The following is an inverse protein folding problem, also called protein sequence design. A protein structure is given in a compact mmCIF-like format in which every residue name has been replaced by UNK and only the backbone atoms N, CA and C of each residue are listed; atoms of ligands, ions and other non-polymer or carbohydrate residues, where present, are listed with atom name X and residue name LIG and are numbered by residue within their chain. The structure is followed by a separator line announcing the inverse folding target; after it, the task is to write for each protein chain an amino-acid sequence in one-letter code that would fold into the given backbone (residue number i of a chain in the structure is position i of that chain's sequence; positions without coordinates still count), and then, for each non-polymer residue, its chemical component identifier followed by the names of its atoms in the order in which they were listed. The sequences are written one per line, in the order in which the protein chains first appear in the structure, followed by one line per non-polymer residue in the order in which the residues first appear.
data_IF_972182883983
#
_entry.id   IF_972182883983
#
_cell.length_a   1.000
_cell.length_b   1.000
_cell.length_c   1.000
_cell.angle_alpha   90.00
_cell.angle_beta   90.00
_cell.angle_gamma   90.00
#
_symmetry.space_group_name_H-M   'P 1'
#
loop_
_entity.id
_entity.type
_entity.pdbx_description
1 polymer ?
#
# COMPACT_ATOMS: atom_id res chain seq x y z
N UNK A 1 32.45 -14.15 7.47
CA UNK A 1 32.34 -15.19 6.38
C UNK A 1 30.55 -15.47 6.51
N UNK A 2 30.17 -15.88 5.19
CA UNK A 2 28.65 -15.73 4.84
C UNK A 2 28.28 -17.54 4.62
N UNK A 3 27.45 -17.66 5.54
CA UNK A 3 26.48 -19.04 5.42
C UNK A 3 24.94 -19.07 5.05
N UNK A 4 24.58 -20.16 4.81
CA UNK A 4 23.17 -20.52 4.69
C UNK A 4 22.51 -20.31 6.28
N UNK A 5 21.65 -19.97 6.46
CA UNK A 5 21.07 -20.50 7.81
C UNK A 5 19.79 -20.70 8.39
N UNK A 6 19.12 -21.24 9.20
CA UNK A 6 17.98 -21.58 9.71
C UNK A 6 16.82 -20.24 9.33
N UNK A 7 15.75 -20.97 9.13
CA UNK A 7 14.58 -19.75 9.41
C UNK A 7 14.25 -19.28 10.67
N UNK A 8 14.90 -19.72 12.03
CA UNK A 8 14.57 -19.29 12.55
C UNK A 8 15.11 -17.95 12.82
N UNK A 9 16.53 -18.27 13.37
CA UNK A 9 18.19 -17.75 12.82
C UNK A 9 18.12 -16.29 12.04
N UNK A 10 17.43 -16.56 10.38
CA UNK A 10 17.19 -15.42 10.26
C UNK A 10 16.17 -14.41 10.51
N UNK A 11 14.76 -14.95 10.58
CA UNK A 11 13.36 -14.30 11.21
C UNK A 11 13.87 -13.53 12.36
N UNK A 12 14.36 -13.74 13.25
CA UNK A 12 15.09 -13.25 14.42
C UNK A 12 15.76 -11.76 13.97
N UNK A 13 16.74 -12.31 13.49
CA UNK A 13 18.04 -11.05 13.14
C UNK A 13 16.82 -9.85 12.16
N UNK A 14 16.35 -10.65 11.46
CA UNK A 14 15.46 -9.67 10.90
C UNK A 14 14.48 -8.98 11.43
N UNK A 15 13.75 -9.51 11.91
CA UNK A 15 12.53 -8.89 12.67
C UNK A 15 13.49 -7.47 13.97
N UNK A 16 14.53 -7.83 14.28
CA UNK A 16 15.00 -6.79 14.52
C UNK A 16 16.09 -5.36 13.84
N UNK A 17 16.09 -6.00 12.94
CA UNK A 17 17.31 -5.00 11.90
C UNK A 17 16.45 -3.60 11.63
N UNK A 18 16.54 -2.57 11.75
CA UNK A 18 16.39 -1.37 11.31
C UNK A 18 15.65 -1.01 9.49
N UNK A 19 16.19 -1.87 8.77
CA UNK A 19 16.04 -1.99 7.76
C UNK A 19 15.07 -3.20 7.26
N UNK A 20 14.27 -3.46 8.27
CA UNK A 20 12.90 -4.51 7.74
C UNK A 20 11.97 -4.05 7.20
N UNK A 21 11.90 -5.54 6.25
CA UNK A 21 10.38 -5.58 5.70
C UNK A 21 10.10 -6.97 5.59
N UNK A 22 8.40 -6.65 5.75
CA UNK A 22 7.83 -7.79 5.20
C UNK A 22 8.02 -8.46 3.96
N UNK A 23 8.93 -8.51 2.67
CA UNK A 23 9.50 -8.85 1.82
C UNK A 23 11.27 -9.86 2.15
N UNK A 24 11.81 -9.06 3.26
CA UNK A 24 12.40 -10.34 3.82
C UNK A 24 12.19 -11.50 5.09
N UNK A 25 10.62 -11.07 4.67
CA UNK A 25 10.55 -12.76 6.00
C UNK A 25 10.69 -13.80 5.50
N UNK A 26 11.15 -15.22 5.83
CA UNK A 26 11.25 -16.61 5.26
C UNK A 26 10.28 -16.74 4.16
N UNK A 27 9.00 -16.60 5.17
CA UNK A 27 7.73 -17.09 4.84
C UNK A 27 7.04 -16.29 3.55
N UNK A 28 7.51 -15.07 3.37
CA UNK A 28 7.21 -14.29 2.14
C UNK A 28 8.63 -15.39 1.06
N UNK A 29 9.44 -15.75 0.83
CA UNK A 29 10.28 -16.06 0.10
C UNK A 29 9.28 -17.67 -0.02
N UNK A 30 8.80 -18.71 0.73
CA UNK A 30 7.78 -19.28 0.63
C UNK A 30 7.06 -19.62 0.02
N UNK A 31 6.07 -18.28 -0.26
CA UNK A 31 5.44 -17.75 -0.86
C UNK A 31 5.86 -17.98 -2.33
N UNK A 32 6.78 -17.19 -2.91
CA UNK A 32 7.34 -17.25 -4.28
C UNK A 32 8.09 -18.68 -4.56
N UNK A 33 8.26 -19.61 -3.79
CA UNK A 33 8.78 -20.47 -3.71
C UNK A 33 7.73 -21.18 -5.02
N UNK A 34 6.18 -21.00 -4.35
CA UNK A 34 4.91 -21.14 -5.56
C UNK A 34 4.92 -21.08 -7.06
N UNK A 35 5.69 -19.53 -6.95
CA UNK A 35 5.79 -19.44 -8.27
C UNK A 35 6.88 -19.25 -9.18
N UNK A 36 7.93 -20.15 -8.59
CA UNK A 36 9.07 -20.84 -9.38
C UNK A 36 10.28 -20.14 -9.28
N UNK A 37 11.10 -19.27 -8.04
CA UNK A 37 11.80 -18.76 -7.29
C UNK A 37 12.36 -19.75 -6.28
N UNK A 38 13.34 -19.87 -6.09
CA UNK A 38 14.23 -20.55 -5.09
C UNK A 38 14.67 -19.36 -4.08
N UNK A 39 14.31 -19.88 -2.58
CA UNK A 39 14.61 -18.39 -1.80
C UNK A 39 16.03 -19.17 -0.90
N UNK A 40 17.10 -18.47 -0.72
CA UNK A 40 17.84 -18.60 0.24
C UNK A 40 18.20 -17.63 1.40
N UNK A 41 18.33 -18.01 2.63
CA UNK A 41 18.52 -17.22 3.48
C UNK A 41 19.92 -16.85 3.72
N UNK A 42 20.70 -16.35 3.99
CA UNK A 42 22.22 -15.82 4.25
C UNK A 42 22.46 -15.10 5.15
N UNK A 43 23.16 -15.50 6.08
CA UNK A 43 23.60 -14.57 6.95
C UNK A 43 25.37 -14.68 7.08
N UNK A 44 25.74 -13.30 7.46
CA UNK A 44 27.56 -12.77 7.49
C UNK A 44 27.70 -13.06 9.12
N UNK A 45 28.39 -13.31 9.21
CA UNK A 45 29.09 -13.38 10.68
C UNK A 45 30.48 -12.78 10.79
N UNK A 46 30.92 -12.18 11.88
CA UNK A 46 32.55 -11.29 11.76
C UNK A 46 32.08 -11.63 13.54
N UNK A 47 33.53 -12.78 13.85
CA UNK A 47 33.73 -12.89 15.37
C UNK A 47 32.60 -13.96 15.71
N UNK A 48 32.04 -15.05 15.07
CA UNK A 48 30.65 -15.76 15.29
C UNK A 48 29.59 -14.92 15.76
N UNK A 49 29.31 -13.60 15.60
CA UNK A 49 28.14 -12.91 15.60
C UNK A 49 27.41 -12.35 14.24
N UNK A 50 26.29 -12.54 14.00
CA UNK A 50 25.73 -12.75 13.19
C UNK A 50 25.64 -10.65 12.47
N UNK A 51 25.65 -10.39 12.03
CA UNK A 51 25.93 -8.89 11.59
C UNK A 51 25.29 -8.45 10.28
N UNK A 52 25.16 -9.25 9.42
CA UNK A 52 24.31 -8.56 8.33
C UNK A 52 23.48 -10.12 7.60
N UNK A 53 22.45 -10.02 7.02
CA UNK A 53 21.60 -10.99 6.90
C UNK A 53 21.04 -10.23 4.99
N UNK A 54 20.50 -11.40 4.47
CA UNK A 54 19.85 -11.56 3.21
C UNK A 54 19.05 -12.29 2.47
N UNK A 55 18.08 -12.17 2.75
CA UNK A 55 17.43 -13.26 1.73
C UNK A 55 17.40 -13.03 0.05
N UNK A 56 17.89 -14.13 -0.78
CA UNK A 56 18.04 -13.83 -1.96
C UNK A 56 16.92 -14.64 -2.58
N UNK A 57 15.76 -14.15 -3.41
CA UNK A 57 15.13 -14.98 -4.30
C UNK A 57 16.09 -15.52 -5.58
N UNK A 58 16.11 -16.72 -5.93
CA UNK A 58 17.20 -17.12 -7.15
C UNK A 58 15.66 -17.22 -8.27
N UNK A 59 15.72 -16.89 -9.87
CA UNK A 59 14.92 -17.44 -10.93
C UNK A 59 16.16 -18.22 -11.72
N UNK A 60 15.76 -19.34 -11.99
CA UNK A 60 16.29 -20.42 -12.63
C UNK A 60 16.34 -19.57 -14.12
N UNK A 61 16.96 -19.77 -15.01
CA UNK A 61 16.89 -19.63 -16.27
C UNK A 61 17.40 -20.69 -17.32
N UNK A 62 17.19 -20.38 -18.41
CA UNK A 62 17.86 -20.89 -19.97
C UNK A 62 19.22 -21.33 -19.51
N UNK A 63 20.40 -22.52 -20.27
CA UNK A 63 21.47 -22.11 -20.10
C UNK A 63 22.33 -22.42 -18.23
N UNK A 64 21.71 -23.10 -18.02
CA UNK A 64 22.18 -22.84 -16.45
C UNK A 64 22.06 -21.55 -15.85
N UNK A 65 21.47 -20.75 -15.84
CA UNK A 65 22.04 -19.21 -15.49
C UNK A 65 21.16 -18.87 -14.49
N UNK A 66 21.07 -17.87 -13.39
CA UNK A 66 20.13 -17.41 -12.17
C UNK A 66 20.23 -16.12 -12.14
N UNK A 67 18.71 -15.24 -12.38
CA UNK A 67 18.68 -14.25 -11.70
C UNK A 67 18.68 -13.96 -10.35
N UNK A 68 18.79 -13.31 -9.41
CA UNK A 68 19.03 -13.26 -8.15
C UNK A 68 18.35 -12.00 -7.82
N UNK A 69 17.28 -12.16 -6.40
CA UNK A 69 17.03 -10.62 -6.61
C UNK A 69 16.60 -10.69 -4.92
N UNK A 70 16.80 -9.11 -3.77
CA UNK A 70 16.94 -9.41 -2.50
C UNK A 70 16.03 -8.39 -2.60
N UNK A 71 14.62 -8.77 -2.51
CA UNK A 71 13.65 -7.70 -2.05
C UNK A 71 13.53 -6.84 -0.66
N UNK A 72 13.42 -5.52 -0.82
CA UNK A 72 13.89 -4.96 0.25
C UNK A 72 14.93 -5.38 0.96
N UNK A 73 16.25 -6.08 0.43
CA UNK A 73 17.30 -6.38 1.05
C UNK A 73 18.51 -5.10 0.64
N UNK A 74 19.53 -5.12 1.51
CA UNK A 74 20.39 -6.13 2.49
C UNK A 74 19.99 -5.08 4.18
N UNK A 75 19.55 -6.70 4.55
CA UNK A 75 19.83 -5.95 6.25
C UNK A 75 20.42 -5.80 6.62
N UNK A 76 21.33 -4.90 6.33
CA UNK A 76 22.66 -4.56 7.32
C UNK A 76 22.96 -3.28 7.37
N UNK A 77 23.72 -2.26 8.24
CA UNK A 77 24.23 -1.50 8.06
C UNK A 77 24.67 -0.70 6.84
N UNK A 78 24.25 -0.25 6.09
CA UNK A 78 24.16 0.43 4.66
C UNK A 78 25.28 1.61 4.80
N UNK A 79 25.03 2.55 5.71
CA UNK A 79 26.11 3.25 5.84
C UNK A 79 27.86 3.07 6.53
N UNK A 80 27.61 1.99 6.98
CA UNK A 80 29.20 1.11 7.02
C UNK A 80 29.62 0.77 5.93
N UNK A 81 30.46 1.31 5.25
CA UNK A 81 30.67 1.31 4.21
C UNK A 81 31.83 -0.72 3.58
N UNK A 82 32.71 -0.29 5.29
CA UNK A 82 33.70 -1.72 5.04
C UNK A 82 32.81 -2.49 5.27
N UNK A 83 31.94 -2.52 6.32
CA UNK A 83 30.49 -3.60 7.02
C UNK A 83 30.21 -3.95 5.32
N UNK A 84 29.60 -3.24 4.86
CA UNK A 84 28.74 -3.27 3.61
C UNK A 84 29.16 -4.03 2.19
N UNK A 85 30.84 -3.22 2.78
CA UNK A 85 31.58 -4.10 1.39
C UNK A 85 32.15 -5.79 1.33
N UNK A 86 32.43 -6.19 2.63
CA UNK A 86 32.87 -7.16 3.16
C UNK A 86 31.90 -8.47 2.82
N UNK A 87 30.50 -7.48 3.42
CA UNK A 87 28.81 -8.72 3.25
C UNK A 87 28.98 -9.09 1.88
N UNK A 88 28.88 -7.11 0.90
CA UNK A 88 28.28 -7.72 -0.36
C UNK A 88 29.46 -8.78 -1.26
N UNK A 89 30.96 -8.02 -0.83
CA UNK A 89 31.80 -9.41 -1.78
C UNK A 89 31.59 -10.76 -1.58
N UNK A 90 30.95 -11.23 -0.35
CA UNK A 90 30.65 -12.43 -0.14
C UNK A 90 29.06 -12.94 -0.61
N UNK A 91 28.42 -12.11 -0.59
CA UNK A 91 26.99 -12.61 -1.35
C UNK A 91 27.53 -13.03 -3.07
N UNK A 92 28.06 -11.79 -3.43
CA UNK A 92 28.03 -11.26 -4.89
C UNK A 92 29.39 -13.20 -5.44
N UNK A 93 30.20 -13.55 -4.51
CA UNK A 93 30.96 -14.90 -4.65
C UNK A 93 29.43 -15.82 -4.56
N UNK A 94 28.61 -15.85 -3.60
CA UNK A 94 27.97 -17.04 -3.44
C UNK A 94 27.14 -16.65 -4.73
N UNK A 95 26.58 -15.68 -5.03
CA UNK A 95 25.81 -15.52 -6.28
C UNK A 95 26.23 -16.03 -7.59
N UNK A 96 27.72 -15.73 -7.91
CA UNK A 96 28.55 -16.22 -8.90
C UNK A 96 28.99 -17.88 -8.84
N UNK A 97 28.73 -18.62 -7.87
CA UNK A 97 29.35 -19.75 -7.69
C UNK A 97 27.95 -20.62 -7.80
N UNK A 98 27.05 -20.10 -8.09
CA UNK A 98 25.33 -20.54 -7.94
C UNK A 98 24.90 -20.20 -9.26
N UNK A 99 25.86 -19.73 -10.66
CA UNK A 99 25.21 -19.24 -11.73
C UNK A 99 24.60 -18.10 -11.86
N UNK A 100 24.61 -17.13 -10.90
CA UNK A 100 23.88 -15.93 -10.89
C UNK A 100 24.90 -14.92 -12.15
N UNK A 101 23.80 -14.45 -13.41
CA UNK A 101 24.83 -13.47 -13.87
C UNK A 101 24.07 -11.91 -13.90
N UNK A 102 23.42 -11.96 -12.92
CA UNK A 102 23.30 -10.69 -11.92
C UNK A 102 22.74 -10.85 -10.40
N UNK A 103 22.79 -9.44 -9.82
CA UNK A 103 22.33 -9.68 -8.61
C UNK A 103 21.26 -8.21 -8.51
N UNK A 104 19.87 -8.33 -8.40
CA UNK A 104 19.09 -6.76 -8.34
C UNK A 104 19.05 -6.79 -6.37
N UNK A 105 18.59 -5.64 -5.93
CA UNK A 105 18.58 -5.33 -4.71
C UNK A 105 17.94 -3.82 -4.82
N UNK A 106 16.47 -4.14 -3.53
CA UNK A 106 16.34 -2.11 -3.72
C UNK A 106 15.72 -2.14 -2.19
N UNK A 107 16.84 -1.59 -1.41
CA UNK A 107 16.61 -1.51 0.10
C UNK A 107 15.91 -0.53 0.61
N UNK A 108 15.31 -1.08 1.79
CA UNK A 108 14.48 -0.44 2.59
C UNK A 108 15.12 0.55 3.25
N UNK A 109 15.77 1.48 2.53
CA UNK A 109 16.65 2.80 2.82
C UNK A 109 16.01 3.90 2.14
N UNK A 110 15.64 4.65 3.23
CA UNK A 110 14.99 6.57 3.23
C UNK A 110 16.19 6.77 2.80
N UNK A 111 16.15 7.35 1.33
CA UNK A 111 16.75 8.47 0.52
C UNK A 111 16.34 9.55 1.33
N UNK A 112 15.06 10.04 1.15
CA UNK A 112 14.58 11.31 1.26
C UNK A 112 13.39 11.59 2.14
N UNK A 113 12.79 12.34 2.74
CA UNK A 113 11.39 12.66 3.18
C UNK A 113 11.12 14.26 2.56
N UNK A 114 9.72 13.92 2.52
CA UNK A 114 9.16 15.66 2.37
C UNK A 114 7.82 15.40 2.73
N UNK A 115 6.92 16.38 3.03
CA UNK A 115 5.87 17.28 3.71
C UNK A 115 4.91 16.54 3.17
N UNK A 116 3.67 16.86 3.44
CA UNK A 116 2.54 15.94 2.50
C UNK A 116 1.88 16.90 0.84
N UNK A 117 2.79 17.86 0.97
CA UNK A 117 2.91 18.71 -0.14
C UNK A 117 3.75 18.39 -0.93
N UNK A 118 4.96 17.76 -0.67
CA UNK A 118 5.87 17.06 -1.94
C UNK A 118 7.33 17.91 -1.45
N UNK A 119 7.21 19.19 -0.85
CA UNK A 119 8.58 19.79 -0.45
C UNK A 119 9.48 19.00 0.21
N UNK A 120 10.72 18.81 -0.14
CA UNK A 120 11.39 18.40 0.67
C UNK A 120 12.12 18.90 1.98
N UNK A 121 11.78 17.92 2.81
CA UNK A 121 12.24 17.71 4.31
C UNK A 121 13.77 17.80 4.32
N UNK A 122 14.36 16.46 4.37
CA UNK A 122 15.55 16.25 4.27
C UNK A 122 16.13 14.96 3.88
N UNK A 123 17.14 15.23 3.26
CA UNK A 123 17.97 13.65 2.67
C UNK A 123 18.71 12.96 3.65
N UNK A 124 18.39 12.41 3.75
CA UNK A 124 19.09 11.26 5.22
C UNK A 124 19.84 9.93 4.84
N UNK A 125 19.72 9.06 3.14
CA UNK A 125 20.00 8.46 2.71
C UNK A 125 21.11 8.33 1.16
N UNK A 126 21.40 9.54 1.27
CA UNK A 126 22.97 9.51 0.43
C UNK A 126 24.08 8.78 0.45
N UNK A 127 24.45 8.39 1.53
CA UNK A 127 25.45 7.74 1.79
C UNK A 127 25.41 5.93 1.84
N UNK A 128 24.24 5.45 1.94
CA UNK A 128 24.06 4.52 1.66
C UNK A 128 23.48 4.25 -0.15
N UNK A 129 22.73 4.97 -0.69
CA UNK A 129 22.90 5.42 -2.38
C UNK A 129 24.36 5.50 -3.00
N UNK A 130 25.52 6.15 -2.47
CA UNK A 130 27.05 6.42 -2.85
C UNK A 130 27.59 4.89 -1.95
N UNK A 131 27.27 4.18 -1.06
CA UNK A 131 28.00 3.06 -0.96
C UNK A 131 27.59 2.07 -1.84
N UNK A 132 26.16 1.81 -2.24
CA UNK A 132 26.32 0.88 -3.63
C UNK A 132 26.56 1.22 -4.73
N UNK A 133 26.49 1.80 -5.04
CA UNK A 133 27.46 2.84 -6.20
C UNK A 133 28.77 2.52 -6.27
N UNK A 134 29.73 2.82 -5.01
CA UNK A 134 30.97 2.54 -5.03
C UNK A 134 31.29 0.82 -5.27
N UNK A 135 30.65 -0.22 -4.52
CA UNK A 135 30.37 -1.44 -4.84
C UNK A 135 30.34 -2.09 -6.07
N UNK A 136 29.80 -0.86 -7.16
CA UNK A 136 29.47 -1.35 -8.47
C UNK A 136 28.71 -1.38 -8.56
N UNK A 137 27.46 -1.24 -8.00
CA UNK A 137 26.03 -1.38 -8.40
C UNK A 137 25.28 -0.60 -9.49
N UNK A 138 24.62 -0.90 -10.27
CA UNK A 138 24.19 -0.03 -11.29
C UNK A 138 22.93 0.11 -10.91
N UNK A 139 22.79 1.80 -10.26
CA UNK A 139 21.26 2.19 -9.54
C UNK A 139 20.30 2.74 -11.21
N UNK A 140 19.26 1.78 -10.76
CA UNK A 140 18.27 2.21 -11.85
C UNK A 140 17.06 3.53 -12.07
N UNK A 141 17.39 4.14 -11.42
CA UNK A 141 16.83 5.50 -11.73
C UNK A 141 15.98 5.87 -10.17
N UNK A 142 15.77 7.09 -10.01
CA UNK A 142 14.80 7.14 -9.04
C UNK A 142 13.14 7.28 -9.95
N UNK A 143 12.79 6.69 -9.65
CA UNK A 143 11.17 6.47 -9.87
C UNK A 143 10.64 7.15 -9.40
N UNK A 144 9.39 8.06 -9.76
CA UNK A 144 7.92 8.57 -9.02
C UNK A 144 7.09 8.39 -9.27
N UNK A 145 6.81 7.05 -9.82
CA UNK A 145 5.37 6.71 -9.59
C UNK A 145 5.55 4.94 -9.59
N UNK A 146 5.03 4.03 -10.41
CA UNK A 146 4.69 2.92 -10.09
C UNK A 146 5.79 1.87 -10.91
N UNK A 147 6.37 2.37 -11.38
CA UNK A 147 7.38 1.48 -12.49
C UNK A 147 8.50 0.72 -11.95
N UNK A 148 8.56 0.59 -10.88
CA UNK A 148 9.69 -0.24 -9.95
C UNK A 148 8.83 -1.51 -9.54
N UNK A 149 9.57 -2.66 -9.22
CA UNK A 149 9.40 -3.89 -9.09
C UNK A 149 8.17 -3.34 -7.14
N UNK A 150 8.41 -2.70 -6.64
CA UNK A 150 8.30 -2.57 -5.39
C UNK A 150 8.02 -1.20 -5.72
N UNK A 151 7.06 -0.06 -4.63
CA UNK A 151 6.92 1.43 -5.16
C UNK A 151 8.07 1.82 -4.05
N UNK A 152 9.05 2.91 -4.46
CA UNK A 152 10.05 3.65 -4.37
C UNK A 152 9.57 4.39 -3.28
N UNK A 153 8.62 5.09 -3.35
CA UNK A 153 7.68 6.67 -3.26
C UNK A 153 6.48 5.68 -2.21
N UNK A 154 6.78 6.27 -1.00
CA UNK A 154 5.72 5.44 0.12
C UNK A 154 5.13 6.93 0.92
N UNK A 155 4.22 6.65 1.63
CA UNK A 155 3.85 7.66 2.57
C UNK A 155 3.14 7.02 3.66
N UNK A 156 3.66 7.98 5.30
CA UNK A 156 3.48 6.88 6.59
C UNK A 156 3.06 8.12 7.38
N UNK A 157 2.18 8.35 8.23
CA UNK A 157 2.11 8.87 9.34
C UNK A 157 2.48 8.75 10.46
N UNK A 158 3.16 9.15 11.58
CA UNK A 158 3.26 8.69 12.95
C UNK A 158 2.18 9.03 13.55
N UNK A 159 1.68 7.46 14.34
CA UNK A 159 0.76 7.73 15.17
C UNK A 159 0.92 8.08 16.77
N UNK A 160 -0.17 8.75 17.32
CA UNK A 160 -0.26 9.42 18.41
C UNK A 160 -0.89 8.41 19.24
N UNK A 161 -0.90 8.41 20.94
CA UNK A 161 -1.53 7.27 21.95
C UNK A 161 -2.68 7.31 21.85
N UNK A 162 -3.77 7.87 20.96
CA UNK A 162 -5.35 7.24 20.64
C UNK A 162 -5.40 7.38 19.39
N UNK A 163 -6.33 7.25 19.13
CA UNK A 163 -6.98 7.45 17.53
C UNK A 163 -7.75 9.28 17.06
N UNK A 164 -8.26 9.53 18.25
CA UNK A 164 -8.45 10.95 18.36
C UNK A 164 -7.60 11.95 18.35
N UNK A 165 -6.27 11.76 19.14
CA UNK A 165 -5.06 12.28 18.68
C UNK A 165 -4.46 12.49 17.37
N UNK A 166 -4.32 11.49 17.10
CA UNK A 166 -4.14 10.69 16.01
C UNK A 166 -4.98 11.70 14.38
N UNK A 167 -6.63 11.54 14.54
CA UNK A 167 -7.37 12.19 14.19
C UNK A 167 -6.97 13.71 13.94
N UNK A 168 -7.08 14.16 14.73
CA UNK A 168 -6.41 15.79 14.86
C UNK A 168 -5.44 16.70 14.08
N UNK A 169 -4.51 15.49 13.42
CA UNK A 169 -3.62 15.95 12.65
C UNK A 169 -3.89 15.55 11.33
N UNK A 170 -5.24 14.94 11.08
CA UNK A 170 -5.50 15.45 9.51
C UNK A 170 -6.20 16.46 8.95
N UNK A 171 -6.43 16.75 7.66
CA UNK A 171 -7.36 17.63 7.21
C UNK A 171 -8.61 17.55 7.77
N UNK A 172 -9.38 18.62 8.29
CA UNK A 172 -10.66 19.31 8.25
C UNK A 172 -11.92 18.41 7.20
N UNK A 173 -11.04 18.00 5.92
CA UNK A 173 -12.30 17.52 4.86
C UNK A 173 -11.65 15.96 5.15
N UNK A 174 -10.83 15.57 5.63
CA UNK A 174 -10.43 14.24 5.48
C UNK A 174 -11.02 13.62 7.03
N UNK A 175 -11.23 14.19 8.17
CA UNK A 175 -12.28 14.35 9.33
C UNK A 175 -13.80 13.99 8.85
N UNK A 176 -14.21 15.06 8.24
CA UNK A 176 -15.95 14.88 7.88
C UNK A 176 -15.80 13.81 6.88
N UNK A 177 -14.77 13.57 5.99
CA UNK A 177 -15.26 12.47 5.08
C UNK A 177 -15.08 10.89 6.13
N UNK A 178 -14.41 10.56 6.95
CA UNK A 178 -14.29 9.85 7.87
C UNK A 178 -15.74 9.44 8.27
N UNK A 179 -16.16 10.60 8.93
CA UNK A 179 -17.34 10.85 9.99
C UNK A 179 -18.39 10.45 8.73
N UNK A 180 -18.30 11.21 7.59
CA UNK A 180 -19.88 10.89 6.64
C UNK A 180 -20.07 9.68 6.30
N UNK A 181 -18.58 8.52 6.08
CA UNK A 181 -18.25 7.12 5.43
C UNK A 181 -19.70 6.71 6.66
N UNK A 182 -19.21 6.62 8.25
CA UNK A 182 -19.66 5.85 9.06
C UNK A 182 -21.23 6.73 9.25
N UNK A 183 -21.27 7.42 9.22
CA UNK A 183 -23.19 7.93 9.04
C UNK A 183 -23.58 7.28 8.07
N UNK A 184 -23.17 7.38 6.78
CA UNK A 184 -23.48 6.66 5.71
C UNK A 184 -23.88 5.35 5.86
N UNK A 185 -23.70 4.46 7.28
CA UNK A 185 -23.58 3.06 7.54
C UNK A 185 -22.44 2.55 6.90
N UNK A 186 -21.52 2.74 6.79
CA UNK A 186 -20.22 1.76 5.79
C UNK A 186 -19.58 1.32 7.27
N UNK A 187 -19.41 0.39 7.55
CA UNK A 187 -18.85 -0.39 8.50
C UNK A 187 -17.82 -1.40 7.83
N UNK A 188 -16.92 -2.34 8.79
CA UNK A 188 -15.73 -2.59 8.11
C UNK A 188 -15.40 -4.03 9.38
N UNK A 189 -15.37 -5.15 8.95
CA UNK A 189 -15.56 -6.42 9.76
C UNK A 189 -13.83 -7.21 8.74
N UNK A 190 -13.39 -7.64 9.83
CA UNK A 190 -12.36 -8.91 9.31
C UNK A 190 -13.07 -10.25 9.09
N UNK A 191 -12.05 -10.77 8.11
CA UNK A 191 -12.27 -11.97 7.58
C UNK A 191 -11.48 -13.05 7.67
N UNK A 192 -11.82 -14.38 8.03
CA UNK A 192 -10.67 -15.11 7.34
C UNK A 192 -10.09 -15.77 5.93
N UNK A 193 -9.73 -16.93 5.90
CA UNK A 193 -9.25 -17.50 4.74
C UNK A 193 -10.34 -18.23 3.76
N UNK A 194 -11.25 -18.59 4.93
CA UNK A 194 -12.86 -19.24 4.00
C UNK A 194 -13.44 -18.11 3.17
N UNK A 195 -13.65 -17.09 3.64
CA UNK A 195 -14.01 -15.65 2.69
C UNK A 195 -13.11 -15.32 1.21
N UNK A 196 -11.74 -16.27 1.39
CA UNK A 196 -10.79 -15.03 0.73
C UNK A 196 -11.15 -14.99 -1.12
N UNK A 197 -12.50 -15.49 -1.45
CA UNK A 197 -13.09 -15.38 -2.70
C UNK A 197 -13.93 -14.21 -2.99
N UNK A 198 -14.56 -13.66 -1.73
CA UNK A 198 -15.34 -12.69 -1.36
C UNK A 198 -14.46 -11.36 -1.60
N UNK A 199 -13.20 -11.48 -0.64
CA UNK A 199 -12.18 -10.50 -1.08
C UNK A 199 -11.80 -10.44 -2.22
N UNK A 200 -10.86 -11.42 -2.90
CA UNK A 200 -10.52 -11.17 -4.31
C UNK A 200 -11.57 -11.05 -5.30
N UNK A 201 -12.67 -11.21 -5.44
CA UNK A 201 -13.22 -10.67 -6.23
C UNK A 201 -13.64 -9.16 -6.24
N UNK A 202 -13.64 -8.44 -4.65
CA UNK A 202 -13.76 -6.70 -4.91
C UNK A 202 -11.99 -6.46 -5.37
N UNK A 203 -11.14 -6.77 -5.02
CA UNK A 203 -9.77 -6.70 -5.24
C UNK A 203 -10.14 -6.66 -7.07
N UNK A 204 -10.83 -7.57 -7.96
CA UNK A 204 -11.24 -7.71 -9.19
C UNK A 204 -11.82 -6.48 -9.95
N UNK A 205 -12.90 -6.22 -9.05
CA UNK A 205 -13.44 -5.34 -9.34
C UNK A 205 -12.17 -3.76 -9.77
N UNK A 206 -11.45 -2.93 -8.86
CA UNK A 206 -10.65 -2.17 -9.05
C UNK A 206 -9.96 -2.76 -10.09
N UNK A 207 -8.67 -4.03 -9.89
CA UNK A 207 -8.07 -4.54 -11.32
C UNK A 207 -8.53 -3.82 -12.66
N UNK A 208 -9.31 -4.21 -13.22
CA UNK A 208 -10.23 -4.35 -14.22
C UNK A 208 -10.12 -2.33 -14.47
N UNK A 209 -10.81 -1.85 -13.79
CA UNK A 209 -10.85 -0.41 -13.93
C UNK A 209 -9.73 0.23 -14.04
N UNK A 210 -8.93 -0.72 -13.31
CA UNK A 210 -6.82 0.27 -13.30
C UNK A 210 -6.00 -0.62 -14.04
N UNK A 211 -6.45 -1.37 -14.99
CA UNK A 211 -5.47 -1.81 -15.49
C UNK A 211 -4.30 -2.62 -14.95
N UNK A 212 -5.11 -3.42 -14.05
CA UNK A 212 -3.52 -4.32 -13.33
C UNK A 212 -3.72 -5.64 -13.37
N UNK A 213 -2.91 -6.44 -12.99
CA UNK A 213 -3.00 -8.17 -12.88
C UNK A 213 -3.42 -8.40 -11.35
N UNK A 214 -4.21 -9.01 -11.01
CA UNK A 214 -4.51 -9.80 -9.58
C UNK A 214 -4.12 -11.20 -9.64
N UNK A 215 -3.50 -11.43 -8.77
CA UNK A 215 -3.20 -13.22 -8.12
C UNK A 215 -4.44 -13.59 -8.48
N UNK A 216 -4.51 -15.47 -8.32
CA UNK A 216 -5.69 -15.86 -8.25
C UNK A 216 -5.92 -16.20 -6.65
N UNK A 217 -6.52 -16.56 -6.05
CA UNK A 217 -7.34 -16.56 -4.40
C UNK A 217 -6.59 -17.26 -3.66
N UNK A 218 -6.28 -18.51 -4.36
CA UNK A 218 -5.27 -19.72 -3.75
C UNK A 218 -3.94 -19.16 -3.32
N UNK A 219 -3.20 -17.98 -4.13
CA UNK A 219 -2.48 -17.38 -4.12
C UNK A 219 -2.39 -16.07 -3.08
N UNK A 220 -3.85 -15.79 -2.87
CA UNK A 220 -3.38 -15.06 -1.35
C UNK A 220 -4.25 -15.69 0.12
N UNK A 221 -4.76 -16.81 -0.40
CA UNK A 221 -4.79 -17.72 0.67
C UNK A 221 -3.60 -18.45 1.32
N UNK A 222 -2.66 -18.61 0.52
CA UNK A 222 -1.64 -19.65 0.79
C UNK A 222 -0.45 -18.25 1.42
N UNK A 223 -0.62 -16.80 0.89
CA UNK A 223 0.24 -15.53 1.56
C UNK A 223 -0.75 -15.48 2.99
N UNK A 224 -1.91 -15.51 3.20
CA UNK A 224 -2.46 -14.96 4.60
C UNK A 224 -2.24 -16.36 5.75
N UNK A 225 -2.49 -17.56 5.34
CA UNK A 225 -1.77 -19.02 6.08
C UNK A 225 -0.64 -19.24 6.35
N UNK A 226 0.63 -18.51 5.34
CA UNK A 226 1.68 -18.56 6.15
C UNK A 226 2.33 -17.09 6.84
N UNK A 227 1.45 -16.12 6.81
CA UNK A 227 1.81 -14.80 7.22
C UNK A 227 0.75 -14.24 8.25
N UNK A 228 0.19 -15.85 8.66
CA UNK A 228 -1.07 -14.77 9.90
C UNK A 228 -1.50 -13.73 11.05
N UNK A 229 0.50 -14.34 11.68
CA UNK A 229 0.21 -13.56 12.75
C UNK A 229 0.64 -11.85 11.97
N UNK A 230 1.38 -11.44 10.99
CA UNK A 230 1.11 -10.28 10.05
C UNK A 230 -0.14 -9.74 9.59
N UNK A 231 -0.59 -10.60 9.22
CA UNK A 231 -1.78 -10.65 8.27
C UNK A 231 -3.31 -10.24 9.07
N UNK A 232 -3.76 -9.22 8.48
CA UNK A 232 -5.31 -9.09 8.63
C UNK A 232 -6.31 -8.77 7.28
N UNK A 233 -7.24 -9.68 6.98
CA UNK A 233 -8.24 -9.47 6.15
C UNK A 233 -9.22 -8.16 6.21
N UNK A 234 -9.52 -7.30 5.76
CA UNK A 234 -11.22 -6.22 6.20
C UNK A 234 -11.71 -6.33 4.78
N UNK A 235 -12.83 -6.49 5.43
CA UNK A 235 -14.16 -6.25 4.11
C UNK A 235 -14.68 -5.17 4.68
N UNK A 236 -15.24 -4.23 3.96
CA UNK A 236 -15.88 -2.89 4.12
C UNK A 236 -17.71 -2.75 3.57
N UNK A 237 -18.22 -2.74 4.37
CA UNK A 237 -19.71 -2.96 3.95
C UNK A 237 -20.76 -2.21 4.09
N UNK A 238 -21.98 -1.69 3.47
CA UNK A 238 -23.24 -0.95 3.75
C UNK A 238 -24.25 -1.70 4.78
N UNK A 239 -24.17 -1.20 6.26
CA UNK A 239 -25.32 -1.27 6.66
C UNK A 239 -26.51 -1.02 5.99
N UNK A 240 -27.54 -1.80 5.66
CA UNK A 240 -28.32 -0.85 4.57
C UNK A 240 -29.30 -0.08 5.47
N UNK A 241 -29.38 -0.85 6.95
CA UNK A 241 -30.36 0.20 7.90
C UNK A 241 -30.04 1.34 8.35
N UNK A 242 -28.47 1.47 8.55
CA UNK A 242 -28.01 2.68 9.04
C UNK A 242 -27.72 3.41 7.80
N UNK A 243 -27.76 3.08 6.56
CA UNK A 243 -27.83 3.79 5.16
C UNK A 243 -29.40 4.26 5.04
N UNK A 244 -30.26 3.44 5.52
CA UNK A 244 -31.68 4.32 5.16
C UNK A 244 -31.62 5.40 6.19
N UNK A 245 -31.39 4.98 7.36
CA UNK A 245 -31.97 6.27 8.55
C UNK A 245 -31.28 7.50 8.23
N UNK A 246 -29.63 6.91 7.58
CA UNK A 246 -28.93 8.16 7.31
C UNK A 246 -29.53 9.32 6.46
N UNK A 247 -30.18 8.60 5.14
CA UNK A 247 -31.03 9.31 4.00
C UNK A 247 -32.06 10.00 4.43
N UNK A 248 -33.48 9.02 5.24
CA UNK A 248 -34.30 9.66 5.77
C UNK A 248 -34.07 10.34 6.63
N UNK A 249 -32.95 10.41 7.89
CA UNK A 249 -33.25 11.74 8.48
C UNK A 249 -32.50 12.76 7.61
N UNK A 250 -31.88 12.50 6.68
CA UNK A 250 -31.17 13.71 6.09
C UNK A 250 -32.45 14.28 5.40
N UNK A 251 -32.96 13.62 4.84
CA UNK A 251 -34.41 14.33 3.84
C UNK A 251 -35.43 14.67 4.72
N UNK A 252 -35.44 14.21 6.35
CA UNK A 252 -36.93 15.22 6.97
C UNK A 252 -36.07 16.38 7.08
N UNK A 253 -34.74 16.56 7.74
CA UNK A 253 -34.21 17.83 8.19
C UNK A 253 -33.75 18.71 6.98
N UNK A 254 -33.81 18.30 5.84
CA UNK A 254 -33.65 19.19 4.63
C UNK A 254 -35.37 19.77 4.38
N UNK A 255 -36.36 19.10 5.19
CA UNK A 255 -37.70 19.44 4.69
C UNK A 255 -37.69 20.16 5.83
N UNK A 256 -37.62 19.97 6.90
CA UNK A 256 -38.13 21.12 8.18
C UNK A 256 -37.06 22.33 7.52
N UNK A 257 -35.41 22.24 7.21
CA UNK A 257 -35.00 23.46 6.66
C UNK A 257 -35.97 24.71 5.91
N UNK A 258 -36.30 23.81 4.40
CA UNK A 258 -36.97 24.39 3.57
C UNK A 258 -38.12 24.97 4.06
N UNK A 259 -39.11 24.35 4.91
CA UNK A 259 -40.58 24.84 5.95
C UNK A 259 -39.87 26.20 6.80
N UNK A 260 -38.92 26.17 7.21
CA UNK A 260 -38.06 27.17 8.15
C UNK A 260 -37.87 28.30 6.87
N UNK A 261 -37.16 28.09 5.47
CA UNK A 261 -36.92 28.84 4.80
C UNK A 261 -38.30 29.67 4.36
N UNK A 262 -39.15 28.95 4.08
CA UNK A 262 -40.46 29.20 3.02
C UNK A 262 -41.03 30.44 4.40
N UNK A 263 -40.80 29.96 5.36
CA UNK A 263 -41.55 30.63 6.38
C UNK A 263 -40.97 32.02 6.31
N UNK A 264 -39.56 32.03 6.25
CA UNK A 264 -38.90 33.40 6.32
C UNK A 264 -39.22 34.51 5.23
N UNK A 265 -39.27 33.74 3.29
CA UNK A 265 -39.59 34.09 2.92
C UNK A 265 -41.37 35.15 2.51
N UNK A 266 -42.27 34.67 3.84
CA UNK A 266 -43.43 35.33 3.61
C UNK A 266 -43.17 36.42 4.12
N UNK A 267 -42.04 36.70 5.26
CA UNK A 267 -41.25 38.16 6.12
C UNK A 267 -40.91 38.97 5.74
N UNK A 268 -40.31 38.85 4.55
CA UNK A 268 -38.83 39.89 4.08
C UNK A 268 -38.92 39.53 2.89
N UNK A 269 -38.63 41.31 2.24
CA UNK A 269 -38.25 41.07 0.69
C UNK A 269 -37.02 40.67 0.22
N UNK A 270 -37.45 39.14 -0.87
CA UNK A 270 -36.79 38.54 -1.10
C UNK A 270 -35.21 38.52 -1.87
N UNK A 271 -34.05 38.46 -1.66
CA UNK A 271 -33.31 38.54 -2.40
C UNK A 271 -32.97 37.37 -3.21
N UNK A 272 -31.75 37.58 -4.20
CA UNK A 272 -31.54 36.37 -5.30
C UNK A 272 -30.96 34.96 -3.78
N UNK A 273 -30.19 35.89 -3.28
CA UNK A 273 -29.52 34.93 -1.97
C UNK A 273 -30.45 34.07 -1.67
N UNK A 274 -31.45 33.79 -1.27
CA UNK A 274 -32.67 33.19 -0.69
C UNK A 274 -32.80 32.47 -1.58
N UNK A 275 -33.78 33.24 -2.51
CA UNK A 275 -33.97 32.08 -3.66
C UNK A 275 -32.91 30.98 -4.71
N UNK A 276 -31.93 31.16 -4.26
CA UNK A 276 -30.99 30.07 -4.90
C UNK A 276 -30.98 29.40 -3.69
N UNK A 277 -30.71 29.77 -2.42
CA UNK A 277 -31.42 28.83 -1.58
C UNK A 277 -31.97 27.92 -1.60
N UNK A 278 -33.32 28.22 -1.58
CA UNK A 278 -34.62 27.52 -1.31
C UNK A 278 -34.53 26.36 -2.76
N UNK A 279 -34.21 27.02 -4.12
CA UNK A 279 -33.87 25.80 -5.41
C UNK A 279 -33.03 25.03 -5.01
N UNK A 280 -31.74 25.24 -4.00
CA UNK A 280 -31.14 24.22 -3.84
C UNK A 280 -31.37 23.37 -2.67
N UNK A 281 -32.28 23.58 -1.66
CA UNK A 281 -32.59 22.57 -0.73
C UNK A 281 -34.23 21.81 -1.59
N UNK A 282 -34.74 22.48 -2.54
CA UNK A 282 -35.72 21.72 -3.14
C UNK A 282 -35.03 20.56 -4.44
N UNK A 283 -34.20 21.12 -4.90
CA UNK A 283 -33.03 20.00 -5.37
C UNK A 283 -32.43 19.23 -4.80
N UNK A 284 -32.05 19.48 -3.21
CA UNK A 284 -31.61 18.02 -2.51
C UNK A 284 -32.84 17.05 -2.29
N UNK A 285 -33.92 17.85 -1.97
CA UNK A 285 -35.16 16.42 -1.33
C UNK A 285 -35.21 16.28 -2.47
N UNK A 286 -35.30 16.70 -4.11
CA UNK A 286 -35.76 15.28 -4.87
C UNK A 286 -34.56 14.26 -4.64
N UNK A 287 -33.26 14.92 -4.48
CA UNK A 287 -32.52 13.62 -4.85
C UNK A 287 -32.63 13.02 -3.65
N UNK A 288 -32.83 13.33 -2.49
CA UNK A 288 -32.50 12.61 -1.39
C UNK A 288 -33.93 11.37 -1.56
N UNK A 289 -34.91 12.08 -1.88
CA UNK A 289 -36.13 11.34 -2.58
C UNK A 289 -35.86 9.91 -3.27
N UNK A 290 -35.06 10.25 -4.61
CA UNK A 290 -34.63 8.92 -5.00
C UNK A 290 -33.73 8.02 -4.08
N UNK A 291 -32.91 8.49 -3.84
CA UNK A 291 -32.44 7.88 -2.75
C UNK A 291 -32.73 7.52 -1.88
N UNK A 292 -33.31 7.60 -1.08
CA UNK A 292 -34.41 6.75 -0.35
C UNK A 292 -35.28 5.74 -0.75
N UNK A 293 -35.68 5.84 -1.92
CA UNK A 293 -36.40 4.35 -2.60
C UNK A 293 -34.98 3.78 -3.04
N UNK A 294 -34.14 4.17 -3.46
CA UNK A 294 -32.67 2.85 -3.77
C UNK A 294 -32.40 2.12 -2.75
N UNK A 295 -32.24 3.18 -1.45
CA UNK A 295 -31.89 2.80 0.33
C UNK A 295 -33.55 1.48 0.50
N UNK A 296 -34.13 2.33 0.54
CA UNK A 296 -35.01 1.15 0.93
C UNK A 296 -35.09 -0.25 -0.15
N UNK A 297 -34.75 -0.11 -1.45
CA UNK A 297 -35.02 -1.29 -2.16
C UNK A 297 -33.46 -2.17 -1.87
N UNK A 298 -32.63 -1.81 -1.29
CA UNK A 298 -31.02 -1.90 -1.22
C UNK A 298 -31.73 -3.05 0.38
N UNK A 299 -32.04 -2.22 1.23
CA UNK A 299 -32.69 -2.75 2.87
C UNK A 299 -33.49 -4.02 2.77
N UNK A 300 -34.56 -3.83 1.50
CA UNK A 300 -35.30 -5.13 1.33
C UNK A 300 -34.50 -6.61 1.09
N UNK A 301 -33.45 -6.10 0.33
CA UNK A 301 -32.89 -7.28 -0.63
C UNK A 301 -31.51 -8.07 0.13
N UNK A 302 -31.39 -6.73 0.95
CA UNK A 302 -29.76 -7.47 1.95
C UNK A 302 -29.92 -6.26 2.98
N UNK A 303 -28.93 -7.27 4.03
CA UNK A 303 -29.03 -6.72 5.31
C UNK A 303 -27.57 -6.20 5.01
N UNK A 304 -26.34 -6.33 4.56
CA UNK A 304 -25.12 -6.10 4.43
C UNK A 304 -24.84 -6.41 2.67
N UNK A 305 -23.69 -5.20 2.26
CA UNK A 305 -24.13 -5.01 0.94
C UNK A 305 -22.09 -4.74 1.08
N UNK A 306 -20.90 -6.01 0.55
CA UNK A 306 -19.61 -5.78 0.41
C UNK A 306 -19.16 -4.93 -0.33
N UNK A 307 -18.64 -3.99 -0.24
CA UNK A 307 -18.40 -2.68 -1.12
C UNK A 307 -16.54 -2.62 -1.26
N UNK A 308 -15.94 -3.23 -0.51
CA UNK A 308 -14.10 -2.73 -0.29
C UNK A 308 -13.40 -3.96 0.29
N UNK A 309 -12.77 -4.07 0.01
CA UNK A 309 -11.46 -5.32 0.73
C UNK A 309 -9.93 -4.50 0.59
N UNK A 310 -9.32 -4.67 1.55
CA UNK A 310 -8.02 -4.29 2.22
C UNK A 310 -7.36 -5.95 3.07
N UNK A 311 -6.17 -5.73 2.74
CA UNK A 311 -5.09 -6.55 3.21
C UNK A 311 -4.33 -5.85 3.55
N UNK A 312 -4.09 -5.54 5.33
CA UNK A 312 -3.26 -4.64 5.95
C UNK A 312 -2.27 -5.82 6.87
N UNK A 313 -0.95 -5.83 6.42
CA UNK A 313 0.05 -5.83 7.52
C UNK A 313 0.63 -5.15 8.80
N UNK A 314 0.80 -5.92 9.36
CA UNK A 314 1.47 -5.24 10.79
C UNK A 314 3.20 -5.81 10.88
N UNK A 315 3.71 -5.10 10.58
CA UNK A 315 5.48 -5.87 11.15
C UNK A 315 6.19 -5.02 11.56
N UNK A 316 7.24 -4.97 12.96
CA UNK A 316 8.38 -4.17 13.04
C UNK A 316 7.15 -2.86 13.79
N UNK A 317 7.35 -2.02 13.29
CA UNK A 317 7.10 -0.66 13.86
C UNK A 317 5.96 0.02 13.01
N UNK A 318 5.51 -0.78 11.95
CA UNK A 318 4.65 -0.17 11.02
C UNK A 318 3.35 -1.04 10.62
N UNK A 319 1.65 -0.65 10.83
CA UNK A 319 1.38 -0.90 9.89
C UNK A 319 0.89 -0.81 8.22
N UNK A 320 0.75 -1.67 7.41
CA UNK A 320 0.94 -1.31 6.24
C UNK A 320 -0.30 -1.49 5.31
N UNK A 321 -1.17 -0.78 4.44
CA UNK A 321 -2.51 -0.99 3.90
C UNK A 321 -1.58 -1.15 2.55
N UNK A 322 -1.63 -2.65 2.63
CA UNK A 322 -0.71 -3.51 1.51
C UNK A 322 -1.47 -3.67 -0.11
N UNK A 323 -2.94 -4.29 0.28
CA UNK A 323 -3.42 -4.33 -1.06
C UNK A 323 -4.72 -3.95 -0.83
N UNK A 324 -5.80 -3.08 -1.70
CA UNK A 324 -6.97 -2.83 -1.46
C UNK A 324 -7.96 -2.55 -2.56
N UNK A 325 -9.00 -3.21 -2.61
CA UNK A 325 -9.98 -2.93 -3.51
C UNK A 325 -11.49 -2.61 -3.34
N UNK A 326 -12.00 -1.84 -4.03
CA UNK A 326 -13.19 -1.07 -3.89
C UNK A 326 -14.14 -1.50 -4.98
N UNK A 327 -15.79 -1.54 -4.77
CA UNK A 327 -16.69 -1.73 -6.01
C UNK A 327 -17.22 -0.31 -6.70
N UNK A 328 -16.74 -1.07 -7.93
CA UNK A 328 -16.73 0.40 -8.69
C UNK A 328 -18.34 1.13 -8.55
N UNK A 329 -19.44 0.35 -8.22
CA UNK A 329 -20.82 0.64 -7.52
C UNK A 329 -21.15 0.85 -6.80
N UNK A 330 -20.27 1.33 -6.15
CA UNK A 330 -20.25 2.00 -4.29
C UNK A 330 -19.49 2.25 -3.99
N UNK A 331 -18.88 3.48 -5.56
CA UNK A 331 -17.76 4.55 -5.60
C UNK A 331 -18.22 6.19 -3.74
N UNK A 332 -19.51 6.11 -4.18
CA UNK A 332 -20.15 7.54 -3.40
C UNK A 332 -20.12 7.29 -1.71
N UNK A 333 -20.04 5.49 -1.30
CA UNK A 333 -19.35 5.63 0.11
C UNK A 333 -18.42 5.70 0.40
N UNK A 334 -17.00 5.80 -0.64
CA UNK A 334 -16.24 5.52 -0.07
C UNK A 334 -15.07 5.03 1.21
N UNK A 335 -15.29 4.12 0.84
CA UNK A 335 -15.11 2.63 1.72
C UNK A 335 -13.63 2.56 2.30
N UNK A 336 -12.41 3.66 1.54
CA UNK A 336 -11.26 4.05 1.88
C UNK A 336 -11.09 4.56 3.31
N UNK A 337 -12.05 5.66 3.82
CA UNK A 337 -11.59 6.36 5.00
C UNK A 337 -12.35 5.39 5.80
N UNK A 338 -13.13 4.05 6.22
CA UNK A 338 -13.78 3.34 7.34
C UNK A 338 -12.18 2.43 7.22
N UNK A 339 -11.69 1.79 5.98
CA UNK A 339 -10.41 0.93 6.16
C UNK A 339 -9.29 1.68 7.04
N UNK A 340 -8.82 2.80 6.41
CA UNK A 340 -7.70 3.70 7.17
C UNK A 340 -8.26 3.96 8.09
N UNK A 341 -9.62 4.44 9.03
CA UNK A 341 -9.67 4.23 10.81
C UNK A 341 -9.42 3.18 11.28
N UNK A 342 -10.00 1.44 11.03
CA UNK A 342 -10.01 0.57 11.33
C UNK A 342 -8.43 0.07 11.30
N UNK A 343 -7.95 0.50 10.23
CA UNK A 343 -6.31 0.03 10.24
C UNK A 343 -5.00 0.93 11.07
N UNK A 344 -5.46 2.51 11.25
CA UNK A 344 -5.02 3.02 12.46
C UNK A 344 -5.63 2.69 13.64
N UNK A 345 -6.71 2.26 13.94
CA UNK A 345 -6.79 1.45 15.79
C UNK A 345 -6.15 0.29 15.60
N UNK A 346 -6.23 -0.31 14.71
CA UNK A 346 -5.31 -1.70 15.00
C UNK A 346 -4.40 -1.38 15.21
N UNK A 347 -3.42 -0.30 14.54
CA UNK A 347 -2.23 -0.03 14.78
C UNK A 347 -1.47 0.44 16.06
N UNK A 348 -2.80 1.21 16.30
CA UNK A 348 -2.27 1.90 17.77
C UNK A 348 -2.25 0.83 18.82
N UNK A 349 -3.91 -0.07 18.60
CA UNK A 349 -3.85 -1.42 19.71
C UNK A 349 -2.47 -2.28 19.79
N UNK A 350 -1.50 -2.25 18.96
CA UNK A 350 -0.54 -2.81 18.42
C UNK A 350 0.70 -2.21 18.86
N UNK A 351 0.62 -0.98 19.11
CA UNK A 351 1.68 -0.04 19.77
C UNK A 351 2.75 -0.23 18.73
N UNK A 352 2.40 0.07 17.48
CA UNK A 352 2.80 0.44 16.36
C UNK A 352 3.72 2.05 16.43
N UNK A 353 4.24 2.62 15.70
CA UNK A 353 5.24 3.87 15.36
C UNK A 353 4.50 4.66 14.19
N UNK A 354 4.16 3.86 13.37
CA UNK A 354 3.73 4.00 11.76
C UNK A 354 2.22 3.81 11.87
N UNK A 355 1.80 4.05 10.53
CA UNK A 355 0.69 3.49 9.85
C UNK A 355 1.38 3.66 8.54
N UNK A 356 1.67 3.01 7.58
CA UNK A 356 2.51 3.16 6.22
C UNK A 356 1.06 2.75 5.06
N UNK A 357 0.47 3.82 4.49
CA UNK A 357 -0.34 3.65 3.32
C UNK A 357 0.28 3.41 2.08
N UNK A 358 1.25 2.81 2.04
CA UNK A 358 2.09 2.34 1.09
C UNK A 358 2.55 3.32 -0.18
N UNK A 359 2.85 2.38 -1.10
CA UNK A 359 2.76 3.34 -2.73
C UNK A 359 2.23 4.69 -2.81
N UNK A 360 2.47 5.62 -2.95
CA UNK A 360 2.18 7.65 -3.78
C UNK A 360 2.67 7.48 -4.76
N UNK A 361 2.51 8.37 -5.82
CA UNK A 361 3.24 9.06 -6.31
C UNK A 361 3.70 10.26 -6.11
N UNK A 362 4.76 10.78 -7.04
CA UNK A 362 5.40 12.18 -6.42
C UNK A 362 4.84 13.20 -7.98
N UNK A 363 3.90 12.65 -9.34
CA UNK A 363 3.48 12.94 -10.06
C UNK A 363 1.62 13.72 -9.66
N UNK A 364 2.28 14.85 -9.12
CA UNK A 364 1.19 15.86 -8.41
C UNK A 364 0.17 16.45 -9.48
N UNK A 365 0.44 16.20 -10.91
CA UNK A 365 -0.47 16.66 -12.13
C UNK A 365 -1.77 15.79 -11.40
N UNK A 366 -2.58 17.12 -11.30
CA UNK A 366 -4.17 17.10 -11.21
C UNK A 366 -4.88 16.29 -12.10
N UNK A 367 -4.55 16.26 -13.32
CA UNK A 367 -5.00 15.65 -14.73
C UNK A 367 -3.52 14.15 -14.67
N UNK A 368 -3.24 14.18 -14.01
CA UNK A 368 -2.84 12.73 -13.70
C UNK A 368 -3.72 11.11 -13.35
N UNK A 369 -3.23 10.21 -13.34
CA UNK A 369 -3.62 9.32 -13.51
C UNK A 369 -3.76 8.81 -12.01
N UNK A 370 -2.77 9.44 -11.50
CA UNK A 370 -2.34 9.08 -9.84
C UNK A 370 -3.17 9.94 -8.91
N UNK A 371 -3.28 11.15 -9.38
CA UNK A 371 -3.45 12.35 -8.15
C UNK A 371 -4.87 12.10 -7.65
N UNK A 372 -5.61 10.89 -7.87
CA UNK A 372 -6.67 10.62 -7.22
C UNK A 372 -6.22 9.92 -5.51
N UNK A 373 -5.33 8.99 -6.09
CA UNK A 373 -4.16 8.60 -4.91
C UNK A 373 -2.99 9.63 -4.03
N UNK A 374 -2.88 10.70 -4.66
CA UNK A 374 -2.16 11.19 -4.08
C UNK A 374 -3.30 12.33 -3.19
N UNK A 375 -4.14 13.11 -3.55
CA UNK A 375 -5.13 13.23 -3.06
C UNK A 375 -6.02 12.98 -1.80
N UNK A 376 -6.16 12.00 -2.24
CA UNK A 376 -6.69 10.79 -0.39
C UNK A 376 -5.95 10.95 -0.08
N UNK A 377 -4.62 10.49 -0.15
CA UNK A 377 -3.96 9.95 1.11
C UNK A 377 -2.93 11.46 1.87
N UNK A 378 -2.52 12.37 0.93
CA UNK A 378 -2.48 13.62 1.42
C UNK A 378 -3.33 14.20 2.35
N UNK A 379 -5.06 13.78 2.42
CA UNK A 379 -5.63 14.70 3.23
C UNK A 379 -5.53 14.26 4.77
N UNK A 380 -4.57 12.77 5.07
CA UNK A 380 -4.42 12.73 6.30
C UNK A 380 -2.97 13.18 6.98
N UNK A 381 -2.55 14.03 6.30
CA UNK A 381 -1.09 14.52 6.07
C UNK A 381 0.16 13.64 6.75
N UNK A 382 0.50 13.15 5.71
CA UNK A 382 1.28 11.81 5.56
C UNK A 382 2.85 12.41 5.49
N UNK A 383 3.98 12.02 6.37
CA UNK A 383 5.13 12.09 5.42
C UNK A 383 5.18 11.33 4.89
N UNK A 384 6.14 11.90 3.44
CA UNK A 384 6.37 10.88 2.37
C UNK A 384 7.73 10.46 2.12
N UNK A 385 8.07 9.16 1.99
CA UNK A 385 8.93 8.81 2.25
C UNK A 385 9.85 8.28 0.58
N UNK A 386 11.32 8.66 0.37
CA UNK A 386 11.59 8.18 -1.40
C UNK A 386 12.54 7.15 -0.56
N UNK A 387 12.65 6.28 -1.20
CA UNK A 387 14.08 5.08 -1.14
C UNK A 387 14.93 5.43 -2.17
N UNK A 388 15.71 4.42 -1.67
CA UNK A 388 17.07 4.86 -2.11
C UNK A 388 17.39 4.26 -3.79
N UNK A 389 15.94 3.23 -4.17
CA UNK A 389 15.50 2.94 -5.58
C UNK A 389 15.96 1.26 -5.59
N UNK A 390 16.00 1.16 -6.96
CA UNK A 390 16.67 -0.17 -7.63
C UNK A 390 18.11 -0.31 -8.09
N UNK A 391 18.86 -1.16 -7.35
CA UNK A 391 19.96 -1.24 -7.96
C UNK A 391 20.45 -2.67 -8.64
N UNK A 392 21.28 -2.98 -10.23
CA UNK A 392 21.77 -4.43 -10.54
C UNK A 392 23.03 -4.14 -10.15
N UNK A 393 24.17 -5.29 -9.59
CA UNK A 393 25.15 -6.12 -9.65
C UNK A 393 25.16 -6.86 -10.94
N UNK A 394 26.18 -6.36 -12.11
CA UNK A 394 26.52 -6.88 -12.73
C UNK A 394 27.40 -8.15 -13.19
N UNK A 395 27.48 -9.34 -13.09
CA UNK A 395 27.81 -10.60 -12.68
C UNK A 395 28.91 -11.05 -14.38
N UNK A 396 27.71 -11.24 -14.88
CA UNK A 396 28.14 -11.77 -16.93
C UNK A 396 27.38 -10.28 -17.63
N UNK A 397 28.03 -9.43 -18.37
CA UNK A 397 27.42 -8.45 -18.87
C UNK A 397 26.96 -8.61 -19.94
N UNK A 398 26.78 -9.81 -20.72
CA UNK A 398 27.03 -10.18 -22.18
C UNK A 398 25.25 -10.79 -21.70
N UNK A 399 25.20 -11.75 -20.52
CA UNK A 399 23.72 -12.08 -20.13
C UNK A 399 23.07 -11.36 -20.41
N UNK A 400 23.29 -10.00 -19.10
CA UNK A 400 22.56 -9.54 -18.63
C UNK A 400 22.30 -8.20 -19.78
N UNK A 401 23.09 -7.52 -20.73
CA UNK A 401 22.78 -6.76 -21.66
C UNK A 401 21.25 -7.45 -22.68
N UNK A 402 21.55 -8.84 -22.88
CA UNK A 402 20.68 -9.76 -23.52
C UNK A 402 18.92 -9.75 -22.90
N UNK A 403 19.16 -10.34 -21.96
CA UNK A 403 17.99 -10.38 -20.58
C UNK A 403 17.53 -8.92 -21.18
N UNK A 404 18.06 -8.02 -20.42
CA UNK A 404 17.41 -6.42 -20.67
C UNK A 404 16.95 -5.95 -21.91
N UNK A 405 17.25 -6.45 -23.14
CA UNK A 405 16.81 -6.30 -24.43
C UNK A 405 15.44 -7.06 -24.49
N UNK A 406 15.78 -8.40 -24.41
CA UNK A 406 14.68 -9.72 -24.17
C UNK A 406 13.11 -8.91 -23.57
N UNK A 407 13.18 -8.60 -22.16
CA UNK A 407 12.38 -7.70 -21.37
C UNK A 407 11.80 -6.36 -21.87
N UNK A 408 12.65 -5.73 -22.71
CA UNK A 408 12.36 -4.47 -23.66
C UNK A 408 11.05 -4.98 -24.66
N UNK A 409 11.59 -5.96 -25.79
CA UNK A 409 10.68 -6.56 -26.71
C UNK A 409 9.54 -7.60 -25.99
N UNK A 410 9.56 -8.28 -24.89
CA UNK A 410 8.17 -8.46 -24.28
C UNK A 410 7.16 -7.69 -23.68
N UNK A 411 8.19 -6.50 -23.31
CA UNK A 411 7.15 -5.70 -23.10
C UNK A 411 6.69 -4.91 -24.09
N UNK A 412 6.89 -4.66 -25.17
CA UNK A 412 6.60 -4.36 -26.64
C UNK A 412 5.63 -4.96 -27.00
N UNK A 413 5.69 -6.59 -27.15
CA UNK A 413 4.15 -7.62 -27.42
C UNK A 413 3.34 -7.53 -26.62
N UNK A 414 3.37 -7.42 -25.71
CA UNK A 414 2.38 -7.18 -24.57
C UNK A 414 1.47 -5.64 -24.86
N UNK A 415 2.37 -4.63 -24.94
CA UNK A 415 1.28 -3.85 -25.22
C UNK A 415 0.59 -3.68 -26.58
N UNK A 416 0.81 -4.01 -27.48
CA UNK A 416 0.20 -4.77 -29.16
C UNK A 416 -0.78 -5.50 -29.20
N UNK A 417 -0.70 -6.05 -27.60
CA UNK A 417 -1.87 -7.74 -28.16
C UNK A 417 -2.72 -7.00 -26.79
N UNK A 418 -3.09 -5.53 -25.92
CA UNK A 418 -4.19 -5.44 -25.30
C UNK A 418 -4.68 -3.95 -26.52
#
# INVERSE_FOLDING_TARGET
MLKVIDENEFKEFALKNPYFSIYQLPEWGTLKSGTGWVRHLLGYYENDTLVGATMLLEKKMPFNLSLYYSPRGYLIDVNNYDLLKRFNDEVIKYVKNNHGFMLKVDPNVIYATRDSEGNLIEKCGENGYFNFKKLGFKHMGFSQNFEDLQPRVLCRIELKSTYNDTLETFSKSTRKNIAKTYDMGVRVKTIDTSKIDEFVKLLEDTATNKNFIIRPASYYKKMVDLMNDYIILYIAYIDTNLYYDYVWNSLENTKKELETLENQMKKINIGDKIKRHHEELTNKINKLTKELEDATNLRKTNKEINIGALMSVFTGCEGITFMSGTSSSYKGFNPKYAFYREHIEDSIKRHLKYVNFYGISLDMDKNGPYYGIYELKKGFNPEIIELIGEFDYVINPIVYYGYKLALKGYKLVKRFKK
#
